data_IF_661032306056
#
_entry.id   IF_661032306056
#
_cell.length_a   1.000
_cell.length_b   1.000
_cell.length_c   1.000
_cell.angle_alpha   90.00
_cell.angle_beta   90.00
_cell.angle_gamma   90.00
#
_symmetry.space_group_name_H-M   'P 1'
#
loop_
_entity.id
_entity.type
_entity.pdbx_description
1 polymer ?
#
# COMPACT_ATOMS: atom_id res chain seq x y z
N UNK A 1 56.64 -35.46 7.78
CA UNK A 1 55.26 -34.88 8.34
C UNK A 1 55.00 -33.27 7.94
N UNK A 2 53.81 -33.15 7.51
CA UNK A 2 53.55 -32.11 7.34
C UNK A 2 51.48 -32.31 7.35
N UNK A 3 51.76 -31.80 7.96
CA UNK A 3 50.10 -31.40 8.64
C UNK A 3 49.47 -30.27 7.80
N UNK A 4 48.43 -30.70 6.93
CA UNK A 4 47.44 -29.50 6.29
C UNK A 4 46.09 -29.42 7.24
N UNK A 5 45.98 -28.28 7.70
CA UNK A 5 44.99 -27.39 8.31
C UNK A 5 43.84 -27.82 7.22
N UNK A 6 42.57 -27.96 7.37
CA UNK A 6 41.25 -27.86 6.86
C UNK A 6 40.87 -27.10 7.62
N UNK A 7 40.48 -25.63 6.88
CA UNK A 7 38.84 -24.68 7.73
C UNK A 7 37.80 -25.66 7.71
N UNK A 8 36.72 -25.34 8.72
CA UNK A 8 35.63 -26.23 8.65
C UNK A 8 34.63 -25.45 7.99
N UNK A 9 33.75 -26.30 6.83
CA UNK A 9 32.59 -25.27 6.23
C UNK A 9 31.58 -24.94 7.22
N UNK A 10 31.39 -23.69 8.00
CA UNK A 10 29.88 -23.42 8.68
C UNK A 10 29.10 -23.38 7.60
N UNK A 11 27.49 -24.44 7.72
CA UNK A 11 26.53 -24.45 6.89
C UNK A 11 25.80 -23.15 7.01
N UNK A 12 25.52 -22.40 5.64
CA UNK A 12 24.72 -21.23 5.75
C UNK A 12 23.52 -21.69 5.24
N UNK A 13 22.44 -21.51 6.33
CA UNK A 13 20.91 -21.80 6.28
C UNK A 13 20.75 -20.69 4.71
N UNK A 14 20.25 -21.26 4.10
CA UNK A 14 19.79 -20.80 2.80
C UNK A 14 18.01 -19.83 3.79
N UNK A 15 17.70 -19.12 4.09
CA UNK A 15 16.37 -18.52 3.96
C UNK A 15 15.65 -18.77 2.87
N UNK A 16 14.68 -19.18 2.58
CA UNK A 16 13.99 -19.48 1.29
C UNK A 16 12.58 -18.08 1.32
N UNK A 17 13.23 -17.37 0.79
CA UNK A 17 12.69 -16.15 0.02
C UNK A 17 12.17 -17.22 -1.20
N UNK A 18 10.90 -17.26 -0.91
CA UNK A 18 10.13 -17.71 -1.85
C UNK A 18 10.12 -16.65 -3.30
N UNK A 19 10.74 -16.86 -4.26
CA UNK A 19 11.16 -16.36 -5.76
C UNK A 19 10.92 -16.98 -6.42
N UNK A 20 10.37 -17.24 -7.64
CA UNK A 20 10.13 -17.90 -9.12
C UNK A 20 9.14 -17.85 -9.88
N UNK A 21 9.52 -16.86 -11.31
CA UNK A 21 8.71 -16.35 -12.34
C UNK A 21 9.55 -16.37 -13.43
N UNK A 22 10.73 -16.74 -14.33
CA UNK A 22 11.40 -16.22 -15.46
C UNK A 22 10.10 -15.58 -16.66
N UNK A 23 10.73 -14.33 -17.31
CA UNK A 23 9.93 -13.87 -18.43
C UNK A 23 9.73 -15.01 -19.37
N UNK A 24 8.98 -14.56 -20.80
CA UNK A 24 9.24 -14.63 -21.79
C UNK A 24 8.96 -14.19 -22.68
N UNK A 25 9.41 -13.20 -23.73
CA UNK A 25 9.48 -12.30 -24.67
C UNK A 25 8.78 -12.84 -26.20
N UNK A 26 7.51 -12.27 -26.43
CA UNK A 26 7.25 -12.67 -28.01
C UNK A 26 5.68 -11.89 -27.97
N UNK A 27 6.09 -11.05 -29.18
CA UNK A 27 4.59 -10.35 -29.81
C UNK A 27 4.97 -10.82 -31.75
N UNK A 28 3.88 -10.30 -31.98
CA UNK A 28 2.45 -10.67 -32.06
C UNK A 28 2.28 -11.49 -33.70
N UNK A 29 0.43 -11.87 -33.21
CA UNK A 29 -0.28 -12.43 -34.42
C UNK A 29 -1.60 -12.45 -34.31
N UNK A 30 -1.60 -11.43 -36.03
CA UNK A 30 -3.62 -11.22 -36.36
C UNK A 30 -4.75 -12.68 -36.97
N UNK A 31 -5.51 -12.50 -36.39
CA UNK A 31 -6.48 -13.54 -37.15
C UNK A 31 -7.80 -12.98 -36.38
N UNK A 32 -8.73 -12.19 -37.74
CA UNK A 32 -9.96 -12.06 -37.27
C UNK A 32 -11.08 -13.12 -38.05
N UNK A 33 -12.35 -12.94 -37.20
CA UNK A 33 -13.53 -14.14 -37.83
C UNK A 33 -14.61 -14.13 -36.92
N UNK A 34 -15.88 -13.10 -36.97
CA UNK A 34 -17.00 -13.87 -36.11
C UNK A 34 -17.62 -14.38 -37.26
N UNK A 35 -19.41 -14.66 -37.26
CA UNK A 35 -20.19 -14.27 -36.12
C UNK A 35 -20.99 -15.50 -36.23
N UNK A 36 -21.70 -15.71 -35.01
CA UNK A 36 -23.07 -15.87 -34.76
C UNK A 36 -24.47 -15.50 -33.74
N UNK A 37 -25.12 -15.18 -34.37
CA UNK A 37 -26.03 -14.98 -33.55
C UNK A 37 -27.04 -15.63 -32.50
N UNK A 38 -27.91 -15.27 -31.33
CA UNK A 38 -29.60 -15.32 -31.87
C UNK A 38 -30.48 -15.59 -30.87
N UNK A 39 -31.00 -14.13 -30.34
CA UNK A 39 -32.66 -14.32 -29.65
C UNK A 39 -32.64 -14.13 -27.91
N UNK A 40 -33.04 -13.88 -27.79
CA UNK A 40 -34.55 -13.44 -26.65
C UNK A 40 -34.59 -13.00 -25.77
N UNK A 41 -34.99 -12.26 -25.17
CA UNK A 41 -36.11 -12.36 -24.06
C UNK A 41 -36.00 -11.19 -23.06
N UNK A 42 -36.60 -9.82 -23.39
CA UNK A 42 -37.66 -9.16 -22.28
C UNK A 42 -38.97 -9.23 -22.38
N UNK A 43 -39.83 -8.84 -21.32
CA UNK A 43 -39.88 -7.56 -20.85
C UNK A 43 -40.43 -7.95 -19.37
N UNK A 44 -40.26 -6.85 -18.50
CA UNK A 44 -41.20 -6.09 -17.66
C UNK A 44 -41.66 -5.32 -16.53
N UNK A 45 -41.65 -4.34 -16.88
CA UNK A 45 -41.57 -2.98 -16.16
C UNK A 45 -42.52 -2.57 -14.85
N UNK A 46 -42.19 -1.73 -13.87
CA UNK A 46 -43.21 -1.18 -12.93
C UNK A 46 -42.10 -0.62 -12.02
N UNK A 47 -42.16 0.12 -11.65
CA UNK A 47 -43.31 1.91 -11.48
C UNK A 47 -43.43 2.01 -10.04
N UNK A 48 -43.20 3.24 -9.69
CA UNK A 48 -43.66 4.23 -8.58
C UNK A 48 -42.91 4.76 -7.87
N UNK A 49 -41.58 5.95 -7.72
CA UNK A 49 -42.51 7.18 -6.91
C UNK A 49 -42.70 7.08 -5.32
N UNK A 50 -41.59 7.88 -4.50
CA UNK A 50 -42.09 9.25 -4.59
C UNK A 50 -41.24 9.78 -2.90
N UNK A 51 -40.85 11.10 -3.25
CA UNK A 51 -40.48 12.27 -1.57
C UNK A 51 -40.65 11.62 -0.34
N UNK A 52 -39.35 12.09 0.06
CA UNK A 52 -39.76 12.72 1.77
C UNK A 52 -38.28 14.16 2.39
N UNK A 53 -38.70 14.97 1.73
CA UNK A 53 -37.79 16.40 2.67
C UNK A 53 -38.49 16.85 3.88
N UNK A 54 -37.02 16.88 4.52
CA UNK A 54 -37.31 17.93 6.07
C UNK A 54 -35.82 18.08 6.53
N UNK A 55 -35.97 19.32 6.93
CA UNK A 55 -34.71 20.18 7.48
C UNK A 55 -34.54 20.72 8.79
N UNK A 56 -33.97 21.28 9.89
CA UNK A 56 -34.09 22.37 10.30
C UNK A 56 -33.08 21.89 11.64
N UNK A 57 -32.30 22.41 12.47
CA UNK A 57 -32.17 23.74 13.62
C UNK A 57 -30.70 23.31 14.48
N UNK A 58 -29.80 24.29 14.70
CA UNK A 58 -29.26 25.00 15.86
C UNK A 58 -28.37 24.86 16.35
N UNK A 59 -27.72 25.78 16.54
CA UNK A 59 -26.17 24.99 17.76
C UNK A 59 -26.41 25.35 19.32
N UNK A 60 -25.32 25.77 19.78
CA UNK A 60 -24.42 25.22 20.59
C UNK A 60 -24.51 25.07 21.99
N UNK A 61 -23.60 24.16 22.47
CA UNK A 61 -23.29 23.80 24.49
C UNK A 61 -22.29 23.45 24.97
N UNK A 62 -21.59 24.28 25.01
CA UNK A 62 -20.14 24.17 26.07
C UNK A 62 -20.44 23.20 27.38
N UNK A 63 -19.51 22.10 27.56
CA UNK A 63 -19.34 22.00 28.96
C UNK A 63 -18.34 20.47 29.05
N UNK A 64 -17.37 20.89 29.82
CA UNK A 64 -15.95 20.20 30.21
C UNK A 64 -16.58 19.00 31.18
N UNK A 65 -15.88 17.73 30.74
CA UNK A 65 -15.69 16.73 31.83
C UNK A 65 -15.29 15.58 31.85
N UNK A 66 -13.53 15.18 32.65
CA UNK A 66 -13.21 14.61 32.87
C UNK A 66 -13.44 13.19 33.42
N UNK A 67 -13.70 11.76 32.63
CA UNK A 67 -13.30 10.42 33.19
C UNK A 67 -13.30 9.22 32.77
N UNK A 68 -11.68 9.11 32.31
CA UNK A 68 -11.55 7.60 31.62
C UNK A 68 -12.42 6.27 32.07
N UNK A 69 -12.67 5.75 31.05
CA UNK A 69 -12.62 3.96 31.41
C UNK A 69 -12.79 3.62 29.88
N UNK A 70 -12.23 2.19 29.46
CA UNK A 70 -11.83 1.86 28.35
C UNK A 70 -13.05 1.12 27.69
N UNK A 71 -12.55 1.19 26.00
CA UNK A 71 -13.27 0.32 25.12
C UNK A 71 -14.75 -0.26 24.85
N UNK A 72 -15.00 -0.11 23.71
CA UNK A 72 -15.77 -0.48 22.13
C UNK A 72 -15.93 -0.01 21.38
N UNK A 73 -15.68 -0.56 20.10
CA UNK A 73 -15.99 -0.01 18.93
C UNK A 73 -16.81 0.58 18.58
N UNK A 74 -16.73 1.70 17.21
CA UNK A 74 -17.96 1.93 16.43
C UNK A 74 -17.90 3.71 16.92
N UNK A 75 -17.22 4.53 15.84
CA UNK A 75 -18.25 5.58 15.28
C UNK A 75 -17.06 6.12 14.35
N UNK A 76 -18.17 6.17 13.10
CA UNK A 76 -17.75 7.73 11.90
C UNK A 76 -16.08 7.56 11.61
N UNK A 77 -15.82 7.53 10.41
CA UNK A 77 -14.36 7.60 9.76
C UNK A 77 -13.70 9.11 10.42
N UNK A 78 -13.64 9.46 11.43
CA UNK A 78 -13.18 10.37 11.79
C UNK A 78 -12.21 10.27 13.02
N UNK A 79 -10.63 9.93 12.26
CA UNK A 79 -9.91 9.97 13.04
C UNK A 79 -9.41 10.84 13.86
N UNK A 80 -9.55 11.18 15.29
CA UNK A 80 -9.41 12.33 16.41
C UNK A 80 -8.35 12.59 16.36
N UNK A 81 -8.38 13.94 16.99
CA UNK A 81 -7.17 15.42 16.91
C UNK A 81 -5.81 14.59 17.13
N UNK A 82 -5.00 15.53 16.93
CA UNK A 82 -3.72 14.96 17.26
C UNK A 82 -3.12 13.92 17.44
N UNK A 83 -2.13 13.04 17.16
CA UNK A 83 -1.64 11.70 17.52
C UNK A 83 -2.98 10.71 17.71
N UNK A 84 -3.92 10.51 17.04
CA UNK A 84 -5.10 9.56 17.28
C UNK A 84 -4.39 8.39 16.50
N UNK A 85 -4.04 8.45 15.49
CA UNK A 85 -3.49 7.06 15.39
C UNK A 85 -1.99 6.42 15.73
N UNK A 86 -1.31 6.96 17.03
CA UNK A 86 -0.38 6.79 17.24
C UNK A 86 -0.47 5.11 18.53
N UNK A 87 -0.69 3.63 17.61
CA UNK A 87 -0.61 2.67 18.55
C UNK A 87 0.39 1.89 19.14
N UNK A 88 0.17 1.38 20.23
CA UNK A 88 1.36 0.43 20.33
C UNK A 88 2.37 -0.18 19.28
N UNK A 89 3.26 -0.88 19.86
CA UNK A 89 4.15 -1.60 19.12
C UNK A 89 3.25 -3.19 18.03
N UNK A 90 3.77 -3.22 16.89
CA UNK A 90 3.58 -4.02 16.19
C UNK A 90 3.99 -5.49 17.07
N UNK A 91 2.75 -6.16 17.46
CA UNK A 91 2.37 -7.05 17.81
C UNK A 91 3.90 -8.39 17.95
N UNK A 92 4.67 -8.91 18.70
CA UNK A 92 5.75 -10.15 18.39
C UNK A 92 5.16 -11.03 18.11
N UNK A 93 3.93 -11.46 18.56
CA UNK A 93 3.11 -12.58 18.08
C UNK A 93 2.50 -12.74 16.94
N UNK A 94 3.11 -11.64 15.49
CA UNK A 94 2.54 -11.64 14.50
C UNK A 94 3.71 -11.25 13.51
N UNK A 95 4.84 -10.79 13.89
CA UNK A 95 5.63 -9.80 13.04
C UNK A 95 7.24 -10.64 12.78
N UNK A 96 7.12 -12.12 13.21
CA UNK A 96 8.08 -13.03 13.39
C UNK A 96 7.85 -14.77 12.43
N UNK A 97 9.30 -14.57 12.34
CA UNK A 97 8.73 -16.14 11.60
C UNK A 97 9.09 -17.28 12.58
N UNK A 98 9.24 -17.23 14.13
CA UNK A 98 9.83 -18.65 14.66
C UNK A 98 9.47 -17.15 16.12
N UNK A 99 8.43 -17.80 17.17
CA UNK A 99 8.55 -17.44 18.39
C UNK A 99 8.99 -18.18 19.57
N UNK A 100 10.03 -17.72 20.11
CA UNK A 100 10.82 -18.60 21.13
C UNK A 100 9.90 -18.60 22.29
N UNK A 101 9.58 -19.90 22.56
CA UNK A 101 8.69 -20.24 23.83
C UNK A 101 7.34 -20.66 22.96
N UNK A 102 6.93 -20.23 22.38
CA UNK A 102 5.54 -21.32 21.93
C UNK A 102 5.72 -22.31 21.94
N UNK A 103 4.31 -23.12 22.55
CA UNK A 103 4.80 -24.55 22.17
C UNK A 103 3.20 -24.98 22.16
N UNK A 104 2.72 -25.58 21.14
CA UNK A 104 2.03 -25.99 20.43
C UNK A 104 0.55 -26.46 21.16
N UNK A 105 -0.27 -25.48 21.34
CA UNK A 105 -1.66 -26.08 21.97
C UNK A 105 -1.35 -25.64 23.53
N UNK A 106 -0.14 -24.96 23.94
CA UNK A 106 -0.01 -24.78 25.35
C UNK A 106 -0.62 -23.49 25.82
N UNK A 107 -1.70 -23.30 26.31
CA UNK A 107 -2.03 -21.59 26.75
C UNK A 107 -1.57 -21.10 27.60
N UNK A 108 -0.47 -21.42 27.61
CA UNK A 108 0.35 -20.59 29.16
C UNK A 108 1.96 -20.86 28.68
N UNK A 109 2.08 -21.09 27.28
CA UNK A 109 3.08 -20.79 26.22
C UNK A 109 3.12 -19.26 25.34
N UNK A 110 4.14 -18.99 24.75
CA UNK A 110 4.21 -17.70 24.06
C UNK A 110 3.23 -17.76 23.26
N UNK A 111 2.37 -16.49 22.90
CA UNK A 111 1.25 -16.13 22.05
C UNK A 111 0.46 -17.38 22.27
N UNK A 112 -0.11 -17.61 23.33
CA UNK A 112 -1.22 -18.76 23.74
C UNK A 112 -1.53 -20.17 23.21
N UNK A 113 -0.07 -20.51 22.31
CA UNK A 113 0.24 -22.01 22.11
C UNK A 113 0.08 -21.94 20.68
N UNK A 114 -0.65 -20.56 20.12
CA UNK A 114 -1.13 -20.46 18.46
C UNK A 114 -0.37 -20.40 17.63
N UNK A 115 0.65 -21.94 17.50
CA UNK A 115 1.57 -21.91 16.85
C UNK A 115 1.30 -23.61 15.78
N UNK A 116 2.14 -23.94 14.81
CA UNK A 116 1.56 -24.92 13.83
C UNK A 116 2.40 -26.31 14.43
N UNK A 117 3.45 -25.56 15.08
CA UNK A 117 4.85 -26.77 15.91
C UNK A 117 5.50 -25.96 16.90
N UNK A 118 6.50 -26.62 18.00
CA UNK A 118 6.84 -25.97 18.68
C UNK A 118 7.88 -24.60 18.05
N UNK A 119 7.73 -23.62 18.95
CA UNK A 119 8.74 -23.06 18.22
C UNK A 119 8.23 -22.25 16.62
N UNK A 120 7.06 -22.72 16.86
CA UNK A 120 6.80 -22.12 14.64
C UNK A 120 6.36 -20.79 14.87
N UNK A 121 5.79 -19.94 13.56
CA UNK A 121 4.96 -18.47 13.45
C UNK A 121 4.58 -19.24 14.52
N UNK A 122 3.73 -17.63 14.60
CA UNK A 122 2.19 -17.57 15.37
C UNK A 122 1.17 -16.25 14.55
N UNK A 123 1.58 -15.73 12.97
CA UNK A 123 0.88 -15.80 12.28
C UNK A 123 0.81 -16.30 10.80
N UNK A 124 0.26 -15.75 9.66
CA UNK A 124 0.30 -16.14 8.42
C UNK A 124 0.05 -14.87 7.53
N UNK A 125 1.01 -14.93 6.50
CA UNK A 125 0.64 -13.66 5.56
C UNK A 125 -0.75 -14.50 4.71
N UNK A 126 -1.76 -13.66 4.16
CA UNK A 126 -2.85 -13.76 3.25
C UNK A 126 -2.18 -14.45 1.95
N UNK A 127 -0.92 -14.29 2.04
CA UNK A 127 -0.46 -14.80 0.45
C UNK A 127 0.55 -15.84 0.46
N UNK A 128 0.30 -16.22 1.48
CA UNK A 128 1.32 -17.75 1.34
C UNK A 128 0.12 -19.20 1.45
N UNK A 129 0.90 -20.01 1.20
CA UNK A 129 -0.11 -21.34 1.47
C UNK A 129 0.93 -21.98 3.39
N UNK A 130 0.33 -22.94 3.90
CA UNK A 130 0.96 -23.48 4.78
C UNK A 130 0.54 -22.59 6.23
N UNK A 131 1.46 -22.95 6.98
CA UNK A 131 0.94 -22.61 8.97
C UNK A 131 -0.52 -22.54 9.23
N UNK A 132 -1.18 -23.98 9.41
CA UNK A 132 -2.64 -24.45 9.67
C UNK A 132 -2.69 -23.74 11.53
N UNK A 133 -3.91 -23.39 11.13
CA UNK A 133 -4.53 -22.57 12.76
C UNK A 133 -3.86 -21.63 13.53
N UNK A 134 -2.99 -21.31 12.21
CA UNK A 134 -2.47 -19.50 12.85
C UNK A 134 -3.27 -18.58 12.53
N UNK A 135 -3.65 -17.35 12.94
CA UNK A 135 -4.29 -16.25 12.33
C UNK A 135 -3.57 -16.09 11.08
N UNK A 136 -4.40 -15.54 10.15
CA UNK A 136 -4.11 -14.37 8.80
C UNK A 136 -4.01 -13.25 9.02
N UNK A 137 -3.13 -12.77 8.44
CA UNK A 137 -2.83 -11.17 8.43
C UNK A 137 -2.44 -10.36 6.67
N UNK A 138 -2.93 -9.63 6.82
CA UNK A 138 -3.14 -8.81 5.73
C UNK A 138 -2.09 -6.99 5.30
N UNK A 139 -2.20 -6.65 4.69
CA UNK A 139 -1.69 -5.32 4.70
C UNK A 139 -2.67 -4.67 5.29
N UNK A 140 -2.79 -3.09 6.01
CA UNK A 140 -3.40 -2.51 6.54
C UNK A 140 -3.89 -1.12 6.13
N UNK A 141 -5.13 -0.90 6.21
CA UNK A 141 -5.41 -0.51 5.60
C UNK A 141 -5.32 1.66 5.88
N UNK A 142 -4.82 1.62 6.85
CA UNK A 142 -4.10 2.62 7.78
C UNK A 142 -3.27 3.03 6.80
N UNK A 143 -2.35 2.56 6.11
CA UNK A 143 -1.52 2.25 4.99
C UNK A 143 -1.71 3.31 3.74
N UNK A 144 -2.68 2.99 3.52
CA UNK A 144 -3.47 3.62 2.30
C UNK A 144 -2.74 5.18 2.03
N UNK A 145 -2.12 5.56 0.90
CA UNK A 145 -3.08 6.67 0.62
C UNK A 145 -3.80 7.45 0.61
N UNK A 146 -3.87 8.95 1.27
CA UNK A 146 -5.11 9.58 1.40
C UNK A 146 -5.66 9.00 2.74
N UNK A 147 -5.51 7.40 3.54
CA UNK A 147 -6.02 7.08 4.48
C UNK A 147 -6.37 8.42 6.01
N UNK A 148 -7.21 8.20 6.69
CA UNK A 148 -7.58 9.25 7.33
C UNK A 148 -6.34 9.77 8.61
N UNK A 149 -5.24 8.45 8.81
CA UNK A 149 -4.27 8.45 9.42
C UNK A 149 -3.22 8.49 8.84
N UNK A 150 -2.81 8.71 7.61
CA UNK A 150 -1.71 9.40 6.85
C UNK A 150 -2.49 10.50 6.41
N UNK A 151 -3.35 11.24 6.47
CA UNK A 151 -3.40 12.80 6.37
C UNK A 151 -3.60 13.53 7.73
N UNK A 152 -3.83 12.68 8.55
CA UNK A 152 -3.83 13.52 9.91
C UNK A 152 -2.28 13.60 10.47
N UNK A 153 -0.89 12.11 9.98
CA UNK A 153 0.24 12.71 10.30
C UNK A 153 0.94 13.41 9.32
N UNK A 154 0.38 14.01 8.34
CA UNK A 154 1.22 15.18 7.63
C UNK A 154 0.81 16.69 8.21
N UNK A 155 -0.24 16.36 8.50
CA UNK A 155 -0.92 18.13 9.42
C UNK A 155 -0.56 17.94 10.77
N UNK A 156 -0.22 16.68 11.34
CA UNK A 156 0.49 16.60 12.78
C UNK A 156 2.13 17.04 12.67
N UNK A 157 2.63 16.46 11.57
CA UNK A 157 4.12 16.88 11.28
C UNK A 157 4.51 18.39 10.40
N UNK A 158 3.01 19.08 10.31
CA UNK A 158 3.28 19.93 9.71
C UNK A 158 3.39 20.68 8.09
N UNK A 159 3.30 19.69 7.27
CA UNK A 159 3.41 19.06 5.96
C UNK A 159 2.38 19.70 5.12
N UNK A 160 0.83 19.63 5.97
CA UNK A 160 0.04 19.99 4.70
C UNK A 160 -0.06 20.95 3.72
N UNK A 161 -0.52 20.20 2.75
CA UNK A 161 -0.37 20.88 1.80
C UNK A 161 0.83 21.26 0.46
N UNK A 162 2.32 20.30 1.36
CA UNK A 162 3.44 20.46 1.01
C UNK A 162 3.76 18.73 0.25
N UNK A 163 3.05 18.07 1.20
CA UNK A 163 3.08 16.80 0.91
C UNK A 163 2.10 15.73 1.02
N UNK A 164 1.94 14.43 0.74
CA UNK A 164 1.26 13.63 0.98
C UNK A 164 2.28 12.58 1.65
N UNK A 165 1.59 11.47 2.98
CA UNK A 165 2.11 10.21 3.00
C UNK A 165 1.85 9.25 2.42
N UNK A 166 2.64 7.95 2.38
CA UNK A 166 2.21 6.81 2.14
C UNK A 166 3.41 6.05 2.31
N UNK A 167 3.31 4.54 1.78
CA UNK A 167 3.90 3.64 1.63
C UNK A 167 4.19 2.85 0.34
N UNK A 168 5.45 2.46 0.31
CA UNK A 168 5.65 1.64 -0.98
C UNK A 168 6.72 0.45 -0.97
N UNK A 169 6.31 -0.51 -1.98
CA UNK A 169 7.21 -1.65 -2.29
C UNK A 169 8.50 -0.97 -2.77
N UNK A 170 9.91 -1.16 -2.16
CA UNK A 170 11.11 -0.35 -3.04
C UNK A 170 12.20 -1.89 -2.27
N UNK A 171 12.98 -2.40 -3.79
CA UNK A 171 14.07 -2.82 -3.49
C UNK A 171 15.36 -1.99 -3.40
N UNK A 172 15.90 -2.24 -1.89
CA UNK A 172 16.98 -1.28 -2.18
C UNK A 172 17.82 -0.82 -3.22
N UNK A 173 18.52 0.26 -3.18
CA UNK A 173 19.27 0.99 -4.37
C UNK A 173 20.84 0.53 -3.58
N UNK A 174 21.55 0.20 -3.09
CA UNK A 174 22.94 -0.43 -2.10
C UNK A 174 24.12 0.58 -3.44
N UNK A 175 23.92 0.88 -4.78
CA UNK A 175 25.15 1.68 -5.14
C UNK A 175 24.96 3.34 -5.30
N UNK A 176 23.77 3.60 -5.43
CA UNK A 176 22.79 5.41 -5.16
C UNK A 176 22.21 5.23 -3.54
N UNK A 177 20.98 5.46 -3.95
CA UNK A 177 20.01 6.05 -3.20
C UNK A 177 20.05 5.71 -1.59
N UNK A 178 20.16 4.10 -1.45
CA UNK A 178 20.66 3.49 -0.18
C UNK A 178 21.62 2.59 -0.11
N UNK A 179 22.70 3.66 -0.27
CA UNK A 179 24.36 3.81 -0.32
C UNK A 179 24.96 2.81 1.13
N UNK A 180 25.08 1.37 1.66
CA UNK A 180 25.32 1.18 2.48
C UNK A 180 24.35 0.61 3.25
N UNK A 181 23.18 0.53 2.66
CA UNK A 181 22.18 -0.82 3.10
C UNK A 181 22.14 -2.06 2.14
N UNK A 182 21.75 -3.04 3.35
CA UNK A 182 21.40 -4.31 2.69
C UNK A 182 20.27 -4.57 2.43
N UNK A 183 18.85 -3.47 2.91
CA UNK A 183 17.54 -3.41 2.70
C UNK A 183 16.58 -2.19 2.57
N UNK A 184 15.87 -1.83 2.31
CA UNK A 184 14.82 -0.70 2.16
C UNK A 184 14.06 -0.63 3.32
N UNK A 185 14.00 -1.74 4.15
CA UNK A 185 12.39 -1.72 4.76
C UNK A 185 12.55 -0.71 6.24
N UNK A 186 11.33 -0.17 6.09
CA UNK A 186 11.24 1.40 7.24
C UNK A 186 11.82 2.49 6.92
N UNK A 187 12.85 2.22 5.95
CA UNK A 187 13.33 4.12 5.38
C UNK A 187 12.61 4.52 4.87
N UNK A 188 12.70 6.19 4.96
CA UNK A 188 11.84 6.74 3.88
C UNK A 188 12.39 7.86 2.84
N UNK A 189 11.60 8.01 2.07
CA UNK A 189 12.40 8.38 1.07
C UNK A 189 11.17 10.22 0.76
N UNK A 190 11.64 11.11 -0.04
CA UNK A 190 10.86 12.04 -0.80
C UNK A 190 10.82 12.01 -2.11
N UNK A 191 9.89 11.56 -2.72
CA UNK A 191 9.38 11.19 -4.12
C UNK A 191 9.30 12.75 -4.83
N UNK A 192 10.00 12.96 -6.14
CA UNK A 192 9.13 14.27 -6.54
C UNK A 192 8.57 13.84 -8.09
N UNK A 193 7.89 14.39 -8.23
CA UNK A 193 6.90 13.29 -9.69
C UNK A 193 7.36 14.63 -11.00
N UNK A 194 7.64 14.24 -12.11
CA UNK A 194 8.66 14.13 -13.28
C UNK A 194 7.15 14.54 -14.34
N UNK A 195 7.26 13.06 -14.80
CA UNK A 195 6.55 12.85 -16.06
C UNK A 195 6.09 11.65 -16.29
N UNK A 196 4.75 11.03 -16.94
CA UNK A 196 4.75 9.69 -17.15
C UNK A 196 5.43 8.66 -17.63
N UNK A 197 5.42 7.52 -17.13
CA UNK A 197 6.53 6.60 -17.58
C UNK A 197 6.24 6.20 -19.26
N UNK A 198 4.96 5.94 -19.37
CA UNK A 198 3.95 5.63 -20.68
C UNK A 198 3.60 5.83 -21.34
N UNK A 199 2.99 7.11 -20.88
CA UNK A 199 2.08 7.81 -21.26
C UNK A 199 2.95 9.29 -22.18
N UNK A 200 3.50 9.33 -23.24
CA UNK A 200 3.95 10.10 -23.49
C UNK A 200 3.73 11.59 -24.06
N UNK A 201 2.80 11.39 -24.79
CA UNK A 201 1.89 11.93 -25.98
C UNK A 201 0.69 12.99 -24.80
N UNK A 202 0.60 12.52 -23.27
CA UNK A 202 -0.49 12.79 -22.41
C UNK A 202 0.08 14.23 -21.82
N UNK A 203 -0.39 15.36 -21.84
CA UNK A 203 -0.62 16.54 -20.70
C UNK A 203 -0.74 16.38 -19.91
N UNK A 204 -0.32 15.39 -18.49
CA UNK A 204 -0.67 15.36 -17.28
C UNK A 204 0.04 15.95 -16.22
N UNK A 205 -0.82 16.95 -15.38
CA UNK A 205 0.27 17.60 -14.07
C UNK A 205 0.69 16.74 -13.46
N UNK A 206 1.45 16.81 -13.06
CA UNK A 206 2.77 15.79 -11.98
C UNK A 206 1.83 16.21 -10.74
N UNK A 207 1.82 14.85 -9.81
CA UNK A 207 0.57 15.14 -8.80
C UNK A 207 1.57 15.77 -7.34
N UNK A 208 1.12 16.56 -6.35
CA UNK A 208 2.09 16.59 -5.19
C UNK A 208 3.44 15.93 -4.63
N UNK A 209 4.35 15.91 -4.34
CA UNK A 209 5.37 15.25 -4.15
C UNK A 209 4.77 14.38 -3.39
N UNK A 210 5.21 13.05 -2.63
CA UNK A 210 4.86 12.42 -1.51
C UNK A 210 6.51 12.08 -0.50
N UNK A 211 5.84 11.99 0.34
CA UNK A 211 7.16 11.60 1.73
C UNK A 211 6.52 10.14 2.15
N UNK A 212 6.95 8.84 1.48
CA UNK A 212 7.11 7.59 1.85
C UNK A 212 7.76 6.94 2.98
N UNK A 213 7.45 5.98 3.11
CA UNK A 213 7.91 4.70 4.27
C UNK A 213 8.14 3.44 3.37
N UNK A 214 9.52 2.84 3.14
CA UNK A 214 9.23 1.53 2.32
C UNK A 214 9.03 0.41 3.72
N UNK A 215 7.65 -0.19 2.60
CA UNK A 215 6.85 -1.42 3.66
C UNK A 215 6.78 -2.70 3.17
N UNK A 216 7.54 -2.84 1.33
CA UNK A 216 7.56 -3.99 0.82
C UNK A 216 8.85 -4.09 -0.21
N UNK A 217 9.58 -5.28 -0.28
CA UNK A 217 11.25 -5.92 -1.20
C UNK A 217 10.21 -6.84 -1.92
N UNK A 218 11.13 -6.96 -2.82
CA UNK A 218 10.99 -7.33 -4.08
C UNK A 218 9.60 -7.31 -4.82
N UNK A 219 9.40 -5.51 -5.07
CA UNK A 219 8.65 -5.52 -5.55
C UNK A 219 8.62 -5.06 -6.87
N UNK A 220 9.29 -3.68 -7.05
CA UNK A 220 9.28 -2.92 -8.74
C UNK A 220 10.89 -2.88 -9.18
N UNK A 221 12.07 -3.71 -8.11
CA UNK A 221 13.49 -3.53 -8.57
C UNK A 221 13.93 -2.18 -7.67
N UNK A 222 15.64 -2.05 -7.76
CA UNK A 222 16.11 -1.45 -7.19
C UNK A 222 15.56 0.50 -7.56
N UNK A 223 14.83 0.65 -9.01
CA UNK A 223 14.19 1.82 -9.20
C UNK A 223 13.27 1.82 -9.58
N UNK A 224 12.38 1.08 -8.81
CA UNK A 224 10.57 1.28 -8.84
C UNK A 224 10.48 1.25 -7.11
N UNK A 225 9.26 2.12 -7.01
CA UNK A 225 8.58 2.68 -6.14
C UNK A 225 6.76 2.42 -5.91
N UNK A 226 6.48 1.18 -5.71
CA UNK A 226 5.03 0.57 -5.69
C UNK A 226 4.29 0.86 -4.48
N UNK A 227 3.78 2.42 -4.72
CA UNK A 227 2.39 3.25 -4.17
C UNK A 227 1.59 2.26 -3.68
N UNK A 228 1.23 1.94 -2.28
CA UNK A 228 0.11 1.56 -2.05
C UNK A 228 -1.07 2.50 -1.77
N UNK A 229 -2.09 1.92 -2.48
CA UNK A 229 -3.08 3.20 -2.49
C UNK A 229 -4.34 2.11 -2.85
N UNK A 230 -5.47 2.85 -2.44
CA UNK A 230 -7.53 1.74 -3.12
C UNK A 230 -7.08 1.47 -4.48
N UNK A 231 -7.40 0.45 -4.79
CA UNK A 231 -7.46 -0.26 -5.47
C UNK A 231 -6.22 -0.15 -6.84
N UNK A 232 -4.87 0.09 -6.23
CA UNK A 232 -3.79 0.19 -6.78
C UNK A 232 -3.54 -1.15 -8.04
N UNK A 233 -3.83 -2.05 -7.72
CA UNK A 233 -3.42 -3.33 -8.29
C UNK A 233 -2.73 -4.39 -7.96
N UNK A 234 -3.51 -5.63 -7.99
CA UNK A 234 -3.23 -7.09 -7.22
C UNK A 234 -1.41 -7.33 -7.73
N UNK A 235 -0.81 -6.63 -8.73
CA UNK A 235 0.16 -7.42 -9.82
C UNK A 235 0.03 -8.99 -9.16
N UNK A 236 1.60 -9.50 -8.95
CA UNK A 236 1.44 -10.92 -8.99
C UNK A 236 0.30 -11.93 -7.63
N UNK A 237 0.13 -10.96 -6.96
CA UNK A 237 -0.65 -11.91 -5.90
C UNK A 237 -2.00 -11.24 -5.55
N UNK A 238 -2.85 -11.89 -5.12
CA UNK A 238 -4.09 -11.58 -4.62
C UNK A 238 -4.29 -11.87 -3.90
N UNK A 239 -4.57 -11.32 -2.25
CA UNK A 239 -5.48 -11.38 -1.42
C UNK A 239 -6.52 -10.53 -0.72
N UNK A 240 -6.72 -9.68 -2.42
CA UNK A 240 -7.98 -8.72 -1.97
C UNK A 240 -9.21 -9.18 -1.96
N UNK A 241 -9.24 -9.90 -2.95
CA UNK A 241 -10.70 -11.14 -3.15
C UNK A 241 -10.49 -11.90 -4.35
N UNK A 242 -10.27 -13.32 -3.55
CA UNK A 242 -10.30 -14.33 -4.05
C UNK A 242 -10.89 -15.16 -4.99
N UNK A 243 -12.42 -14.32 -5.26
CA UNK A 243 -12.77 -14.26 -6.07
C UNK A 243 -12.76 -13.83 -7.99
N UNK A 244 -11.94 -13.12 -7.88
CA UNK A 244 -11.47 -12.70 -9.17
C UNK A 244 -10.02 -13.72 -9.47
N UNK A 245 -10.29 -13.84 -10.49
CA UNK A 245 -9.01 -15.29 -11.25
C UNK A 245 -8.25 -14.50 -11.38
N UNK A 246 -7.48 -13.33 -11.77
CA UNK A 246 -6.13 -12.84 -11.63
C UNK A 246 -5.35 -12.75 -10.53
N UNK A 247 -4.00 -12.90 -10.64
CA UNK A 247 -3.41 -13.21 -9.69
C UNK A 247 -3.12 -14.46 -9.04
N UNK A 248 -1.99 -14.59 -8.18
CA UNK A 248 -1.93 -15.83 -7.43
C UNK A 248 -2.87 -15.69 -6.14
N UNK A 249 -3.87 -16.68 -6.16
CA UNK A 249 -4.85 -16.86 -4.73
C UNK A 249 -4.58 -17.76 -3.76
N UNK A 250 -4.30 -17.49 -2.85
CA UNK A 250 -4.39 -18.42 -1.48
C UNK A 250 -5.23 -18.66 -0.72
N UNK A 251 -6.74 -18.60 -0.64
CA UNK A 251 -7.29 -19.12 -0.59
C UNK A 251 -8.70 -18.08 1.13
N UNK A 252 -7.67 -16.75 0.62
CA UNK A 252 -8.23 -15.71 1.51
C UNK A 252 -8.08 -14.40 0.70
N UNK A 253 -9.12 -13.66 1.65
CA UNK A 253 -9.27 -12.31 0.84
C UNK A 253 -9.83 -11.57 1.75
N UNK A 254 -9.54 -10.26 2.34
CA UNK A 254 -9.57 -8.91 3.24
C UNK A 254 -10.86 -8.59 2.18
N UNK A 255 -11.25 -8.33 0.98
CA UNK A 255 -12.70 -7.64 0.91
C UNK A 255 -13.52 -9.02 0.19
N UNK A 256 -15.10 -8.54 0.52
CA UNK A 256 -16.00 -8.84 -0.14
C UNK A 256 -16.40 -9.14 -1.38
N UNK A 257 -15.91 -7.89 -2.10
CA UNK A 257 -15.91 -8.00 -3.19
C UNK A 257 -14.95 -6.09 -3.85
N UNK A 258 -14.48 -6.76 -4.86
CA UNK A 258 -13.44 -5.87 -5.87
C UNK A 258 -13.74 -5.45 -6.84
N UNK A 259 -13.20 -4.53 -7.47
CA UNK A 259 -12.83 -3.68 -8.90
C UNK A 259 -12.29 -4.90 -9.81
N UNK A 260 -12.70 -5.31 -10.56
CA UNK A 260 -12.34 -6.39 -11.71
C UNK A 260 -11.54 -5.59 -12.65
N UNK A 261 -12.00 -4.48 -13.14
CA UNK A 261 -11.57 -3.24 -14.21
C UNK A 261 -9.53 -2.82 -14.16
N UNK A 262 -9.22 -3.07 -14.40
CA UNK A 262 -7.43 -2.58 -14.20
C UNK A 262 -7.02 -3.72 -13.71
N UNK A 263 -7.53 -4.51 -13.46
CA UNK A 263 -6.92 -6.38 -12.97
C UNK A 263 -6.78 -7.17 -13.69
N UNK A 264 -5.73 -8.18 -13.89
CA UNK A 264 -4.20 -7.69 -12.95
C UNK A 264 -3.70 -7.05 -14.56
N UNK A 265 -2.71 -6.54 -13.93
CA UNK A 265 -1.62 -5.84 -15.16
C UNK A 265 -1.98 -4.63 -15.61
N UNK A 266 -3.22 -4.25 -15.63
CA UNK A 266 -2.81 -2.61 -15.84
C UNK A 266 -3.03 -1.77 -14.76
N UNK A 267 -2.65 -2.35 -13.34
CA UNK A 267 -2.37 -1.41 -12.48
C UNK A 267 -3.71 -1.05 -11.59
N UNK A 268 -4.56 -1.02 -11.85
CA UNK A 268 -5.99 -0.76 -11.12
C UNK A 268 -6.89 -0.03 -11.84
N UNK A 269 -8.21 0.60 -10.74
CA UNK A 269 -8.58 2.09 -11.73
C UNK A 269 -8.13 3.43 -11.84
N UNK A 270 -8.28 3.78 -13.18
CA UNK A 270 -7.92 4.56 -13.42
C UNK A 270 -8.76 5.28 -14.81
N UNK A 271 -8.27 6.48 -14.85
CA UNK A 271 -8.93 6.96 -16.44
C UNK A 271 -8.47 6.73 -17.29
N UNK A 272 -7.04 6.57 -17.39
CA UNK A 272 -6.25 5.97 -18.73
C UNK A 272 -7.41 4.68 -19.53
N UNK A 273 -6.60 4.57 -20.65
CA UNK A 273 -7.76 3.73 -21.61
C UNK A 273 -7.08 1.96 -21.18
N UNK A 274 -6.52 2.25 -20.50
CA UNK A 274 -6.40 0.53 -20.01
C UNK A 274 -7.27 0.39 -18.49
N UNK A 275 -8.22 1.25 -18.17
CA UNK A 275 -8.96 0.91 -17.06
C UNK A 275 -10.33 1.08 -17.42
N UNK A 276 -11.12 2.51 -16.56
CA UNK A 276 -12.13 3.00 -17.06
C UNK A 276 -12.42 3.96 -18.49
N UNK A 277 -11.41 4.33 -19.17
CA UNK A 277 -11.28 4.68 -20.61
C UNK A 277 -12.05 6.04 -20.60
N UNK A 278 -11.62 6.83 -19.80
CA UNK A 278 -12.33 8.38 -20.04
C UNK A 278 -10.97 9.22 -21.48
N UNK A 279 -11.18 9.37 -22.05
CA UNK A 279 -11.13 9.94 -23.53
C UNK A 279 -11.97 11.23 -23.93
N UNK A 280 -11.01 12.14 -24.56
CA UNK A 280 -11.43 13.12 -25.48
C UNK A 280 -11.65 12.27 -26.92
N UNK A 281 -12.38 12.91 -27.54
CA UNK A 281 -13.12 12.49 -28.68
C UNK A 281 -11.23 12.38 -29.83
N UNK A 282 -10.22 12.26 -29.31
CA UNK A 282 -8.77 12.31 -29.63
C UNK A 282 -7.94 11.12 -28.95
N UNK A 283 -8.84 10.01 -28.42
CA UNK A 283 -7.85 9.17 -27.33
C UNK A 283 -6.78 9.92 -26.59
N UNK A 284 -6.58 11.10 -25.96
CA UNK A 284 -5.66 11.39 -25.27
C UNK A 284 -6.48 11.79 -24.06
N UNK A 285 -5.43 11.41 -22.63
CA UNK A 285 -5.70 11.67 -21.59
C UNK A 285 -4.87 13.10 -21.17
N UNK A 286 -5.95 14.05 -20.34
CA UNK A 286 -5.53 15.40 -20.07
C UNK A 286 -6.00 15.64 -18.66
N UNK A 287 -5.16 16.25 -17.63
CA UNK A 287 -6.21 16.83 -16.37
C UNK A 287 -7.69 17.47 -16.89
N UNK A 288 -7.86 17.90 -17.72
CA UNK A 288 -9.24 18.56 -18.28
C UNK A 288 -10.24 17.16 -18.35
N UNK A 289 -9.98 15.93 -19.29
CA UNK A 289 -10.62 14.81 -19.12
C UNK A 289 -10.82 14.50 -18.07
N UNK A 290 -9.96 13.80 -17.07
CA UNK A 290 -9.86 13.28 -16.15
C UNK A 290 -10.73 14.11 -14.90
N UNK A 291 -10.75 15.53 -14.58
CA UNK A 291 -11.56 16.62 -13.95
C UNK A 291 -13.29 15.90 -14.52
N UNK A 292 -13.24 15.93 -15.85
CA UNK A 292 -14.95 15.53 -16.06
C UNK A 292 -15.73 15.07 -15.09
N UNK A 293 -16.94 15.43 -14.84
CA UNK A 293 -17.46 14.64 -13.74
C UNK A 293 -18.02 13.25 -14.42
N UNK A 294 -18.29 13.11 -16.30
CA UNK A 294 -18.63 11.86 -16.39
C UNK A 294 -17.27 10.89 -16.29
N UNK A 295 -16.24 11.52 -15.95
CA UNK A 295 -14.72 10.41 -16.08
C UNK A 295 -14.79 10.36 -14.47
N UNK A 296 -14.81 11.18 -13.48
CA UNK A 296 -15.14 10.98 -12.02
C UNK A 296 -16.03 9.63 -11.79
N UNK A 297 -17.27 10.12 -12.08
CA UNK A 297 -18.23 8.85 -12.08
C UNK A 297 -18.19 7.62 -12.15
N UNK A 298 -16.93 7.60 -13.37
CA UNK A 298 -17.39 6.05 -14.10
C UNK A 298 -15.89 5.99 -12.89
N UNK A 299 -14.75 5.90 -12.45
CA UNK A 299 -13.73 6.06 -11.36
C UNK A 299 -14.80 5.86 -10.31
N UNK A 300 -15.35 6.60 -9.08
CA UNK A 300 -16.15 6.62 -8.23
C UNK A 300 -17.22 5.08 -8.61
N UNK A 301 -17.85 4.95 -9.47
CA UNK A 301 -18.66 3.66 -9.63
C UNK A 301 -17.65 2.37 -9.62
N UNK A 302 -16.58 2.37 -10.19
CA UNK A 302 -15.16 1.27 -10.16
C UNK A 302 -15.13 1.44 -8.63
N UNK A 303 -14.31 1.99 -7.86
CA UNK A 303 -14.12 2.34 -6.51
C UNK A 303 -15.39 1.67 -5.73
N UNK A 304 -16.36 1.87 -5.95
CA UNK A 304 -17.40 1.36 -4.78
C UNK A 304 -18.05 -0.03 -5.33
N UNK A 305 -17.27 -0.64 -6.23
CA UNK A 305 -17.02 -1.56 -6.04
C UNK A 305 -16.55 -2.85 -5.15
N UNK A 306 -15.45 -1.73 -4.40
CA UNK A 306 -14.78 -2.17 -3.27
C UNK A 306 -15.95 -2.92 -1.70
N UNK A 307 -16.23 -3.57 -1.59
CA UNK A 307 -16.86 -4.23 -0.50
C UNK A 307 -16.01 -4.88 0.90
N UNK A 308 -16.48 -4.75 1.91
CA UNK A 308 -15.68 -5.25 2.88
C UNK A 308 -17.00 -5.64 4.06
N UNK A 309 -16.20 -6.76 4.91
CA UNK A 309 -17.05 -6.59 6.03
C UNK A 309 -16.98 -5.73 7.37
N UNK A 310 -15.76 -4.64 7.31
CA UNK A 310 -15.21 -3.46 7.86
C UNK A 310 -16.13 -1.91 7.17
N UNK A 311 -16.70 -1.60 7.78
CA UNK A 311 -17.06 -0.30 6.71
C UNK A 311 -16.05 0.70 7.30
N UNK A 312 -14.89 0.61 7.69
CA UNK A 312 -13.75 1.46 7.98
C UNK A 312 -12.63 0.81 7.19
N UNK A 313 -12.82 -0.11 6.68
CA UNK A 313 -11.81 -0.85 5.86
C UNK A 313 -12.19 -0.83 4.57
N UNK A 314 -13.43 -0.37 4.10
CA UNK A 314 -14.21 -0.58 2.64
C UNK A 314 -13.99 1.16 2.58
N UNK A 315 -14.59 2.49 3.57
CA UNK A 315 -14.27 3.62 2.94
C UNK A 315 -13.07 4.26 3.06
N UNK A 316 -12.13 3.57 3.91
CA UNK A 316 -10.77 4.02 3.33
C UNK A 316 -10.06 3.62 2.12
N UNK A 317 -10.37 2.32 2.02
CA UNK A 317 -9.96 1.51 0.57
C UNK A 317 -10.91 2.52 -0.44
N UNK A 318 -12.11 3.09 -0.40
CA UNK A 318 -12.69 3.99 -1.32
C UNK A 318 -12.46 5.46 -1.75
N UNK A 319 -11.98 5.86 -0.21
CA UNK A 319 -10.95 7.23 -0.04
C UNK A 319 -9.95 7.19 -1.39
N UNK A 320 -8.87 6.04 -0.48
CA UNK A 320 -7.90 6.11 -1.10
C UNK A 320 -8.14 6.29 -2.98
N UNK A 321 -8.79 5.58 -3.37
CA UNK A 321 -8.97 4.79 -4.96
C UNK A 321 -9.65 5.98 -5.55
N UNK A 322 -10.10 7.22 -5.20
CA UNK A 322 -11.53 8.08 -5.61
C UNK A 322 -10.14 9.03 -5.58
N UNK A 323 -9.67 9.16 -4.52
CA UNK A 323 -8.90 10.46 -4.05
C UNK A 323 -7.48 10.35 -5.25
N UNK A 324 -6.62 9.42 -5.43
CA UNK A 324 -5.73 8.93 -5.82
C UNK A 324 -5.60 9.20 -7.47
N UNK A 325 -7.01 9.25 -8.24
CA UNK A 325 -7.35 9.50 -9.41
C UNK A 325 -7.89 11.02 -9.49
N UNK A 326 -7.96 11.42 -9.01
CA UNK A 326 -8.47 13.07 -9.46
C UNK A 326 -7.32 14.00 -9.61
N UNK A 327 -7.66 14.60 -10.81
CA UNK A 327 -6.64 15.62 -11.72
C UNK A 327 -5.75 16.38 -11.09
N UNK A 328 -5.63 16.66 -9.38
CA UNK A 328 -4.51 17.42 -9.19
C UNK A 328 -4.24 16.07 -8.11
N UNK A 329 -4.15 14.60 -7.95
CA UNK A 329 -3.54 14.07 -7.44
C UNK A 329 -3.28 12.40 -8.05
N UNK A 330 -2.89 12.54 -8.87
CA UNK A 330 -3.37 11.81 -10.26
C UNK A 330 -2.14 10.69 -9.68
N UNK A 331 -1.68 10.09 -8.47
CA UNK A 331 -1.00 9.11 -8.23
C UNK A 331 -0.92 7.50 -8.70
N UNK A 332 -2.38 7.22 -9.56
CA UNK A 332 -2.35 6.11 -10.26
C UNK A 332 -2.03 5.54 -11.80
N UNK A 333 -1.31 6.48 -11.82
CA UNK A 333 -0.25 6.93 -13.53
C UNK A 333 0.90 6.45 -12.34
N UNK A 334 1.74 5.85 -13.63
CA UNK A 334 3.03 5.22 -13.32
C UNK A 334 3.82 6.70 -13.68
N UNK A 335 4.91 7.24 -13.43
CA UNK A 335 5.17 8.34 -13.30
C UNK A 335 6.99 8.16 -12.83
N UNK A 336 7.79 8.83 -13.91
CA UNK A 336 9.33 9.46 -13.66
C UNK A 336 9.16 10.26 -12.42
N UNK A 337 10.10 9.49 -11.18
CA UNK A 337 10.35 10.30 -10.28
C UNK A 337 11.70 11.21 -9.80
N UNK A 338 11.98 12.24 -9.16
CA UNK A 338 13.42 12.47 -8.56
C UNK A 338 13.11 12.25 -6.91
N UNK A 339 14.11 11.31 -6.20
CA UNK A 339 13.84 10.25 -5.01
C UNK A 339 15.57 11.16 -4.34
N UNK A 340 14.87 10.77 -3.04
CA UNK A 340 15.83 11.50 -2.21
C UNK A 340 15.44 10.83 -0.89
N UNK A 341 16.42 10.11 -0.44
CA UNK A 341 16.34 9.12 1.26
C UNK A 341 16.70 10.45 2.55
N UNK A 342 15.68 10.31 3.01
CA UNK A 342 14.92 11.53 4.17
C UNK A 342 14.81 10.89 5.29
N UNK A 343 15.03 11.45 6.41
CA UNK A 343 14.73 11.47 7.71
C UNK A 343 13.00 10.99 7.87
N UNK A 344 13.00 9.55 8.48
CA UNK A 344 11.68 9.65 8.33
C UNK A 344 10.85 10.51 9.41
N UNK A 345 9.55 11.19 8.90
CA UNK A 345 8.88 11.83 9.74
C UNK A 345 7.92 11.36 11.16
N UNK A 346 8.19 11.69 11.75
CA UNK A 346 8.03 11.11 13.65
C UNK A 346 6.24 10.71 12.98
N UNK A 347 5.38 11.52 12.42
CA UNK A 347 4.29 10.81 12.86
C UNK A 347 3.99 10.06 11.52
N UNK A 348 4.59 9.66 10.30
CA UNK A 348 4.66 8.59 9.27
C UNK A 348 5.38 7.13 9.99
N UNK A 349 5.81 7.32 10.89
CA UNK A 349 6.17 5.89 11.75
C UNK A 349 5.38 5.69 12.53
N UNK A 350 4.80 6.58 12.99
CA UNK A 350 3.50 6.21 14.06
C UNK A 350 2.54 5.40 13.84
N UNK A 351 1.85 6.07 12.57
CA UNK A 351 1.18 5.26 11.95
C UNK A 351 1.39 4.30 11.21
N UNK A 352 2.65 3.67 10.58
CA UNK A 352 3.46 2.52 10.15
C UNK A 352 3.43 1.53 11.37
N UNK A 353 3.76 2.01 11.91
CA UNK A 353 4.68 1.36 13.64
C UNK A 353 6.32 0.87 13.15
N UNK A 354 6.62 1.23 11.78
CA UNK A 354 8.05 0.69 11.91
C UNK A 354 8.94 2.64 12.37
N UNK A 355 9.69 2.16 13.60
CA UNK A 355 10.29 3.66 13.73
C UNK A 355 11.97 3.32 13.55
N UNK A 356 12.64 3.87 12.78
CA UNK A 356 14.08 3.64 12.84
C UNK A 356 14.73 4.60 13.76
N UNK A 357 15.75 4.76 14.37
CA UNK A 357 16.59 5.40 15.00
C UNK A 357 16.74 7.03 14.29
N UNK A 358 16.60 8.03 14.35
CA UNK A 358 17.22 8.77 13.83
C UNK A 358 18.36 9.06 13.36
N UNK A 359 18.72 9.06 12.12
CA UNK A 359 20.01 8.96 11.61
C UNK A 359 20.52 10.95 10.90
N UNK A 360 21.40 11.46 11.90
CA UNK A 360 21.57 12.80 11.60
C UNK A 360 22.46 13.35 10.12
N UNK A 361 22.67 11.91 9.22
CA UNK A 361 23.35 11.91 8.33
C UNK A 361 22.03 12.30 6.91
N UNK A 362 20.98 11.98 7.29
CA UNK A 362 19.68 11.99 6.15
C UNK A 362 19.08 13.99 6.40
N UNK A 363 18.99 14.32 5.42
CA UNK A 363 18.47 15.70 5.40
C UNK A 363 16.80 15.38 5.94
N UNK A 364 16.23 16.54 6.40
CA UNK A 364 14.43 16.15 6.49
C UNK A 364 13.94 16.50 5.10
N UNK A 365 12.83 15.66 5.10
CA UNK A 365 12.13 16.42 3.95
C UNK A 365 12.11 17.90 4.37
N UNK A 366 12.05 18.26 2.76
CA UNK A 366 12.42 19.56 1.84
C UNK A 366 10.72 20.21 1.74
N UNK A 367 9.59 20.25 2.37
CA UNK A 367 8.31 21.25 1.85
C UNK A 367 8.30 21.99 0.39
N UNK A 368 9.48 22.55 0.33
CA UNK A 368 9.92 23.77 -0.75
C UNK A 368 9.78 23.07 -2.17
N UNK A 369 10.40 21.99 -2.47
CA UNK A 369 10.71 20.89 -3.74
C UNK A 369 9.55 20.52 -4.15
N UNK A 370 8.79 21.24 -4.99
CA UNK A 370 7.88 20.77 -5.90
C UNK A 370 7.96 20.34 -6.94
N UNK A 371 8.50 20.56 -7.68
CA UNK A 371 8.55 20.31 -9.07
C UNK A 371 10.05 19.38 -9.25
N UNK A 372 10.10 18.55 -10.29
CA UNK A 372 11.11 17.88 -10.98
C UNK A 372 12.55 18.79 -11.11
N UNK A 373 12.22 20.25 -11.54
CA UNK A 373 13.31 21.18 -11.40
C UNK A 373 13.65 21.90 -10.54
N UNK A 374 13.17 21.69 -8.97
CA UNK A 374 13.64 22.17 -8.03
C UNK A 374 14.48 20.97 -7.11
N UNK A 375 13.62 20.00 -7.75
CA UNK A 375 14.45 18.79 -7.36
C UNK A 375 15.89 18.55 -7.56
N UNK A 376 16.30 18.85 -9.28
CA UNK A 376 16.91 18.40 -10.17
C UNK A 376 18.21 19.33 -8.92
N UNK A 377 17.75 20.57 -9.10
CA UNK A 377 18.46 21.52 -8.49
C UNK A 377 18.88 21.32 -7.50
N UNK A 378 18.36 20.88 -6.29
CA UNK A 378 18.16 20.03 -5.11
C UNK A 378 19.39 19.01 -5.05
N UNK A 379 19.30 18.47 -5.71
CA UNK A 379 20.57 17.05 -6.26
C UNK A 379 19.87 16.09 -5.60
N UNK A 380 18.30 15.87 -6.06
CA UNK A 380 17.71 14.26 -5.48
C UNK A 380 17.98 13.48 -6.87
N UNK A 381 18.50 12.62 -6.85
CA UNK A 381 18.81 11.40 -7.41
C UNK A 381 17.60 11.27 -8.78
N UNK A 382 17.65 10.74 -10.07
CA UNK A 382 17.07 10.77 -11.24
C UNK A 382 16.64 9.56 -11.19
N UNK A 383 17.73 8.06 -10.93
CA UNK A 383 17.48 7.18 -11.38
C UNK A 383 19.23 6.10 -11.06
N UNK A 384 19.16 5.24 -11.94
CA UNK A 384 20.41 4.38 -11.46
C UNK A 384 20.91 3.74 -12.87
N UNK A 385 22.20 3.66 -13.40
CA UNK A 385 22.13 2.95 -14.71
C UNK A 385 21.45 3.41 -15.56
N UNK A 386 21.18 4.66 -16.26
CA UNK A 386 20.03 5.10 -17.35
C UNK A 386 19.35 4.76 -17.08
N UNK A 387 18.40 3.92 -15.92
CA UNK A 387 17.16 3.49 -15.78
C UNK A 387 16.58 4.82 -14.57
N UNK A 388 15.36 5.27 -15.04
CA UNK A 388 14.82 6.62 -13.97
C UNK A 388 14.48 5.67 -13.11
N UNK A 389 14.38 6.56 -11.69
CA UNK A 389 13.12 5.72 -10.68
C UNK A 389 11.95 6.33 -11.22
N UNK A 390 10.90 5.50 -10.94
CA UNK A 390 9.33 5.49 -11.23
C UNK A 390 8.59 5.03 -10.25
N UNK A 391 7.68 5.53 -10.20
CA UNK A 391 6.37 4.70 -9.21
C UNK A 391 5.11 4.37 -10.19
N UNK A 392 4.57 2.82 -9.47
CA UNK A 392 4.15 2.09 -9.89
C UNK A 392 2.75 2.00 -8.82
N UNK A 393 2.05 1.40 -8.93
CA UNK A 393 0.33 1.41 -8.25
C UNK A 393 0.73 -0.13 -7.37
N UNK A 394 -0.21 -0.07 -6.35
CA UNK A 394 0.01 -1.17 -5.61
C UNK A 394 -1.31 -1.59 -4.33
N UNK A 395 -2.15 -2.68 -4.69
CA UNK A 395 -2.82 -3.08 -3.20
C UNK A 395 -3.12 -4.78 -3.90
N UNK A 396 -2.50 -5.77 -3.17
CA UNK A 396 -2.72 -7.08 -3.41
C UNK A 396 -3.26 -7.87 -2.01
N UNK A 397 -3.07 -6.77 -1.22
CA UNK A 397 -3.72 -7.50 0.24
C UNK A 397 -2.75 -8.34 1.00
N UNK A 398 -1.40 -8.46 0.24
CA UNK A 398 -0.64 -9.57 1.21
C UNK A 398 -0.18 -8.56 2.50
N UNK A 399 0.11 -9.41 3.47
CA UNK A 399 0.86 -8.68 4.36
C UNK A 399 2.22 -8.47 3.92
N UNK A 400 2.68 -6.93 4.62
CA UNK A 400 3.86 -6.32 3.38
C UNK A 400 4.86 -6.79 4.36
N UNK A 401 6.46 -7.13 3.31
CA UNK A 401 7.24 -8.20 4.20
C UNK A 401 8.06 -7.65 4.71
N UNK A 402 8.09 -6.08 4.95
CA UNK A 402 8.73 -5.01 6.19
C UNK A 402 7.82 -5.45 7.55
N UNK A 403 6.70 -6.07 7.61
CA UNK A 403 5.61 -6.04 8.63
C UNK A 403 6.70 -7.21 9.35
N UNK A 404 7.31 -7.95 8.85
CA UNK A 404 8.16 -9.18 9.55
C UNK A 404 9.07 -8.75 10.32
N UNK A 405 9.26 -8.61 11.24
CA UNK A 405 10.39 -7.95 12.10
C UNK A 405 11.96 -8.42 11.54
N UNK A 406 11.91 -9.54 11.18
CA UNK A 406 13.04 -10.41 10.52
C UNK A 406 13.38 -10.24 9.55
N UNK A 407 12.91 -9.31 8.70
CA UNK A 407 13.48 -8.69 7.34
C UNK A 407 13.68 -7.36 7.64
N UNK A 408 13.71 -6.70 8.53
CA UNK A 408 14.10 -5.18 9.11
C UNK A 408 15.17 -5.63 9.91
N UNK A 409 16.35 -4.51 8.67
CA UNK A 409 17.53 -4.78 9.87
C UNK A 409 17.82 -3.10 9.89
N UNK A 410 16.99 -2.82 9.55
CA UNK A 410 17.63 -1.04 10.33
C UNK A 410 17.39 -1.03 11.53
N UNK A 411 18.41 0.11 12.85
CA UNK A 411 18.08 -0.19 13.79
C UNK A 411 16.58 0.64 14.29
N UNK A 412 15.95 0.03 14.33
CA UNK A 412 14.72 0.61 14.87
C UNK A 412 14.23 0.87 16.80
N UNK A 413 13.53 1.58 17.20
CA UNK A 413 13.74 2.22 18.77
C UNK A 413 11.96 1.83 18.89
N UNK A 414 12.22 2.10 20.86
CA UNK A 414 10.43 1.61 21.32
C UNK A 414 9.67 0.66 21.13
N UNK A 415 10.05 -0.78 20.40
CA UNK A 415 9.88 -2.07 20.39
C UNK A 415 9.32 -2.18 18.71
N UNK A 416 9.44 -0.33 18.09
CA UNK A 416 8.28 -0.21 16.92
C UNK A 416 9.23 -0.95 15.68
N UNK A 417 9.54 -2.38 15.54
CA UNK A 417 10.41 -2.75 14.59
C UNK A 417 10.37 -3.67 13.40
N UNK A 418 8.97 -2.95 13.17
CA UNK A 418 8.35 -4.13 11.92
C UNK A 418 6.86 -3.25 11.49
N UNK A 419 5.91 -3.09 10.49
CA UNK A 419 5.29 -2.54 9.85
C UNK A 419 4.14 -3.38 10.38
N UNK A 420 2.57 -2.62 10.89
CA UNK A 420 1.79 -3.42 11.70
C UNK A 420 1.48 -3.88 10.21
N UNK A 421 1.02 -5.29 11.27
CA UNK A 421 0.33 -6.22 9.84
C UNK A 421 -1.19 -5.74 10.31
N UNK A 422 -2.26 -6.38 9.85
CA UNK A 422 -4.05 -6.13 9.62
C UNK A 422 -4.87 -7.48 9.69
N UNK A 423 -5.54 -7.95 10.55
CA UNK A 423 -6.56 -8.65 10.51
C UNK A 423 -7.84 -8.36 9.14
N UNK A 424 -8.40 -9.19 8.93
CA UNK A 424 -9.31 -9.29 7.76
C UNK A 424 -10.46 -8.37 8.09
N UNK A 425 -10.84 -7.21 8.84
CA UNK A 425 -11.48 -6.52 9.02
C UNK A 425 -11.06 -5.29 8.97
N UNK A 426 -9.21 -5.21 9.13
CA UNK A 426 -8.28 -4.22 8.97
C UNK A 426 -7.89 -3.30 9.78
N UNK A 427 -8.38 -4.61 11.07
CA UNK A 427 -7.58 -4.06 12.72
C UNK A 427 -6.44 -4.06 12.73
N UNK A 428 -5.30 -3.57 13.05
CA UNK A 428 -4.11 -3.49 12.93
C UNK A 428 -3.55 -4.14 14.60
N UNK A 429 -2.35 -5.45 14.37
CA UNK A 429 -1.89 -6.33 15.33
C UNK A 429 -1.63 -5.79 15.84
N UNK A 430 -1.27 -5.55 17.50
CA UNK A 430 -0.71 -4.64 18.27
C UNK A 430 -0.14 -5.51 19.39
N UNK A 431 1.09 -5.41 20.18
CA UNK A 431 1.49 -5.87 21.50
C UNK A 431 0.55 -5.80 22.65
#
# INVERSE_FOLDING_TARGET
MRLSFVPALVPILLSLACSGGEEPSGSPGSGAGGPVGSDGGSPGTGGGTDFGTGGGGNAPSSGGGTTGTGGTGGDDGNVGGPGSYALPPPSKCSNQFAVDECRQGDPNSACGGVCPNDHGPTAKNACESGKPGVPVQYACPRHMLFSSEMVQAVIDDGYEGAFNYGIVGHDPDPQNLDAGLSDSCCQCYQLVFDTPTYLTDASLTPPPPLVVQSANTQASGPTGFDLFMGAGGFGVFNACDGSIPQGNHFGHSQYTGYPSVGQAFNGGVKPGPDSVNCTNGNNALTDAVIAEPSCQSKIEAACNEITASSAMLQEESRKSCVQSNQAGSYYHENWNVYVRRVTCPKHLMEVTGCKIAPDPSLPQPDPTIQTAAQAEAAGFSRGLNDQRYHTTTMQDCCMPTCAWANNVSASTVDGYDSFYACRDDGTPVTE
#
